data_IF_600632314412
#
_entry.id   IF_600632314412
#
_cell.length_a   1.000
_cell.length_b   1.000
_cell.length_c   1.000
_cell.angle_alpha   90.00
_cell.angle_beta   90.00
_cell.angle_gamma   90.00
#
_symmetry.space_group_name_H-M   'P 1'
#
loop_
_entity.id
_entity.type
_entity.pdbx_description
1 polymer ?
#
# COMPACT_ATOMS: atom_id res chain seq x y z
N UNK A 1 29.22 10.43 29.62
CA UNK A 1 28.37 9.21 28.94
C UNK A 1 27.19 9.14 28.36
N UNK A 2 26.75 9.07 26.76
CA UNK A 2 26.00 9.61 25.86
C UNK A 2 24.72 8.68 26.44
N UNK A 3 23.79 9.39 26.45
CA UNK A 3 22.55 8.40 26.26
C UNK A 3 21.49 8.08 25.20
N UNK A 4 21.26 6.74 24.37
CA UNK A 4 20.99 6.40 23.33
C UNK A 4 20.07 6.91 23.11
N UNK A 5 19.25 7.37 21.81
CA UNK A 5 17.91 8.31 21.45
C UNK A 5 16.84 7.52 20.99
N UNK A 6 15.89 7.20 21.92
CA UNK A 6 14.95 6.39 21.78
C UNK A 6 14.12 7.09 20.94
N UNK A 7 14.20 7.87 20.01
CA UNK A 7 13.38 8.46 19.02
C UNK A 7 13.74 7.42 17.28
N UNK A 8 14.89 7.08 17.34
CA UNK A 8 14.73 6.18 16.15
C UNK A 8 13.90 4.72 16.20
N UNK A 9 13.81 4.02 17.01
CA UNK A 9 12.89 2.84 17.26
C UNK A 9 11.74 2.85 16.84
N UNK A 10 11.16 4.04 17.36
CA UNK A 10 9.66 3.80 17.06
C UNK A 10 8.95 4.14 15.90
N UNK A 11 9.60 5.08 15.17
CA UNK A 11 9.76 5.27 13.75
C UNK A 11 9.73 3.50 12.81
N UNK A 12 11.49 3.40 12.96
CA UNK A 12 11.06 1.96 12.31
C UNK A 12 10.19 0.61 12.90
N UNK A 13 9.55 0.35 14.12
CA UNK A 13 8.63 -0.83 14.05
C UNK A 13 7.08 -0.63 13.30
N UNK A 14 6.68 0.86 12.98
CA UNK A 14 5.88 0.61 12.61
C UNK A 14 5.48 0.78 11.11
N UNK A 15 7.13 1.02 10.66
CA UNK A 15 7.25 0.51 9.12
C UNK A 15 7.52 -0.42 8.65
N UNK A 16 7.29 -1.50 9.45
CA UNK A 16 7.21 -2.84 9.48
C UNK A 16 6.35 -3.91 9.20
N UNK A 17 5.46 -3.13 9.90
CA UNK A 17 4.14 -3.77 10.08
C UNK A 17 2.82 -3.81 8.97
N UNK A 18 3.08 -2.62 8.41
CA UNK A 18 2.52 -2.65 7.02
C UNK A 18 3.15 -3.31 5.97
N UNK A 19 4.64 -3.29 5.80
CA UNK A 19 5.23 -3.44 4.74
C UNK A 19 5.32 -5.52 4.88
N UNK A 20 4.26 -5.71 5.68
CA UNK A 20 4.58 -7.54 5.67
C UNK A 20 3.23 -8.05 5.22
N UNK A 21 2.13 -6.92 4.29
CA UNK A 21 1.05 -7.24 4.13
C UNK A 21 0.70 -7.22 2.55
N UNK A 22 2.22 -6.83 1.97
CA UNK A 22 1.93 -6.64 0.72
C UNK A 22 3.47 -6.62 -0.35
N UNK A 23 4.24 -7.83 0.37
CA UNK A 23 5.67 -8.07 -0.29
C UNK A 23 5.10 -10.03 -0.48
N UNK A 24 3.93 -10.32 -0.97
CA UNK A 24 3.89 -11.78 -1.24
C UNK A 24 3.50 -11.74 -3.07
N UNK A 25 3.87 -11.00 -3.90
CA UNK A 25 3.48 -10.90 -5.07
C UNK A 25 4.51 -10.02 -6.11
N UNK A 26 5.55 -9.95 -6.13
CA UNK A 26 6.35 -9.09 -6.58
C UNK A 26 8.08 -9.20 -6.46
N UNK A 27 8.40 -10.79 -6.92
CA UNK A 27 9.62 -10.80 -7.31
C UNK A 27 9.58 -12.07 -8.29
N UNK A 28 9.96 -12.05 -9.36
CA UNK A 28 10.48 -12.13 -9.84
C UNK A 28 10.97 -11.97 -11.80
N UNK A 29 11.29 -10.73 -12.30
CA UNK A 29 12.84 -10.76 -12.76
C UNK A 29 12.55 -10.89 -14.03
N UNK A 30 12.96 -9.51 -15.58
CA UNK A 30 14.29 -9.39 -15.53
C UNK A 30 14.37 -9.95 -17.06
N UNK A 31 14.24 -9.14 -17.95
CA UNK A 31 15.00 -9.19 -19.43
C UNK A 31 15.55 -10.64 -20.54
N UNK A 32 15.13 -10.82 -20.91
CA UNK A 32 15.85 -10.89 -22.81
C UNK A 32 14.80 -11.68 -23.43
N UNK A 33 15.11 -10.61 -24.72
CA UNK A 33 14.70 -11.31 -26.02
C UNK A 33 15.04 -12.83 -26.34
N UNK A 34 13.85 -12.93 -27.67
CA UNK A 34 14.27 -14.17 -28.37
C UNK A 34 14.86 -15.81 -28.08
N UNK A 35 14.10 -16.68 -28.65
CA UNK A 35 14.36 -17.27 -29.66
C UNK A 35 13.16 -19.25 -29.37
N UNK A 36 12.85 -19.46 -30.48
CA UNK A 36 12.72 -20.89 -30.40
C UNK A 36 12.83 -21.65 -29.87
N UNK A 37 12.27 -22.92 -29.85
CA UNK A 37 12.10 -24.22 -29.12
C UNK A 37 12.01 -24.48 -27.66
N UNK A 38 11.19 -25.43 -27.45
CA UNK A 38 10.74 -25.80 -26.05
C UNK A 38 9.45 -26.61 -25.90
N UNK A 39 9.79 -27.90 -26.39
CA UNK A 39 8.61 -29.10 -25.88
C UNK A 39 7.97 -29.17 -25.18
N UNK A 40 6.60 -28.59 -25.20
CA UNK A 40 5.65 -29.10 -24.23
C UNK A 40 5.16 -30.52 -24.42
N UNK A 41 5.81 -31.24 -23.03
CA UNK A 41 5.72 -32.71 -23.09
C UNK A 41 4.06 -32.52 -22.48
N UNK A 42 2.95 -32.82 -23.27
CA UNK A 42 1.77 -32.79 -23.05
C UNK A 42 1.78 -34.54 -22.11
N UNK A 43 1.38 -34.56 -21.10
CA UNK A 43 1.01 -35.94 -20.12
C UNK A 43 -0.22 -36.27 -21.47
N UNK A 44 0.10 -37.55 -22.08
CA UNK A 44 -1.44 -38.24 -22.39
C UNK A 44 -2.35 -38.84 -21.57
N UNK A 45 -3.31 -38.02 -21.11
CA UNK A 45 -4.46 -38.51 -20.89
C UNK A 45 -4.96 -39.44 -21.84
N UNK A 46 -4.80 -41.00 -21.51
CA UNK A 46 -5.59 -41.73 -22.52
C UNK A 46 -7.00 -41.45 -21.60
N UNK A 47 -7.37 -40.55 -22.90
CA UNK A 47 -8.99 -40.56 -22.56
C UNK A 47 -9.67 -41.80 -23.88
N UNK A 48 -10.02 -42.84 -23.34
CA UNK A 48 -10.40 -43.63 -23.84
C UNK A 48 -12.00 -43.24 -24.26
N UNK A 49 -12.10 -42.49 -25.52
CA UNK A 49 -13.58 -41.82 -25.97
C UNK A 49 -13.74 -42.79 -27.03
N UNK A 50 -14.41 -43.27 -27.72
CA UNK A 50 -14.42 -43.86 -28.92
C UNK A 50 -15.76 -42.46 -29.05
N UNK A 51 -15.84 -41.38 -29.34
CA UNK A 51 -16.26 -40.58 -30.29
C UNK A 51 -16.55 -40.25 -31.37
N UNK A 52 -16.87 -40.87 -32.18
CA UNK A 52 -17.27 -40.90 -33.87
C UNK A 52 -17.51 -39.88 -33.73
N UNK A 53 -17.23 -38.48 -33.86
CA UNK A 53 -17.67 -37.51 -35.31
C UNK A 53 -18.11 -37.96 -36.68
N UNK A 54 -19.19 -38.30 -37.16
CA UNK A 54 -19.46 -38.56 -38.08
C UNK A 54 -19.12 -37.79 -39.00
N UNK A 55 -17.98 -37.16 -39.67
CA UNK A 55 -17.27 -36.29 -40.67
C UNK A 55 -15.64 -36.58 -40.01
N UNK A 56 -15.19 -36.02 -39.57
CA UNK A 56 -14.16 -35.99 -39.16
C UNK A 56 -13.20 -36.93 -39.69
N UNK A 57 -13.03 -37.60 -40.51
CA UNK A 57 -12.04 -38.37 -41.48
C UNK A 57 -10.62 -37.82 -41.23
N UNK A 58 -10.08 -38.90 -40.34
CA UNK A 58 -8.47 -38.36 -39.85
C UNK A 58 -7.73 -38.78 -41.20
N UNK A 59 -7.55 -37.98 -42.41
CA UNK A 59 -6.74 -37.84 -43.76
C UNK A 59 -5.67 -37.96 -43.70
N UNK A 60 -4.68 -38.69 -43.36
CA UNK A 60 -3.65 -38.87 -43.57
C UNK A 60 -2.55 -38.01 -44.94
N UNK A 61 -1.94 -37.09 -44.66
CA UNK A 61 -0.78 -36.56 -45.86
C UNK A 61 -1.12 -37.35 -46.73
N UNK A 62 -0.73 -38.84 -46.58
CA UNK A 62 -0.71 -39.32 -47.84
C UNK A 62 -1.65 -40.01 -49.00
N UNK A 63 -2.79 -39.55 -48.05
CA UNK A 63 -4.17 -39.86 -49.10
C UNK A 63 -4.49 -38.26 -49.26
N UNK A 64 -4.19 -37.27 -49.01
CA UNK A 64 -4.88 -36.22 -49.54
C UNK A 64 -4.22 -36.03 -51.05
N UNK A 65 -2.96 -36.74 -51.63
CA UNK A 65 -2.64 -36.66 -52.76
C UNK A 65 -3.44 -37.28 -53.84
N UNK A 66 -4.22 -38.67 -53.28
CA UNK A 66 -5.15 -39.38 -54.12
C UNK A 66 -7.19 -38.78 -54.07
N UNK A 67 -6.99 -37.86 -53.04
CA UNK A 67 -7.96 -37.64 -52.95
C UNK A 67 -8.08 -35.64 -54.43
N UNK A 68 -7.09 -35.12 -54.05
CA UNK A 68 -6.84 -34.35 -55.11
C UNK A 68 -7.14 -34.61 -56.85
N UNK A 69 -8.11 -34.21 -57.71
CA UNK A 69 -8.20 -33.88 -58.86
C UNK A 69 -7.11 -34.45 -59.46
N UNK A 70 -6.43 -35.14 -60.13
CA UNK A 70 -5.44 -35.08 -61.05
C UNK A 70 -5.85 -34.44 -62.00
N UNK A 71 -4.94 -33.35 -62.29
CA UNK A 71 -5.08 -31.99 -62.99
C UNK A 71 -4.46 -32.78 -64.46
N UNK A 72 -5.03 -33.45 -65.65
CA UNK A 72 -4.24 -34.04 -66.92
C UNK A 72 -4.11 -32.43 -67.80
N UNK A 73 -3.00 -31.41 -68.30
CA UNK A 73 -2.71 -30.71 -68.86
C UNK A 73 -3.50 -30.62 -70.15
N UNK A 74 -3.05 -31.97 -70.67
CA UNK A 74 -3.62 -32.01 -72.03
C UNK A 74 -5.28 -32.07 -71.88
N UNK A 75 -6.26 -32.20 -71.23
CA UNK A 75 -7.83 -31.61 -70.98
C UNK A 75 -8.02 -30.81 -71.26
N UNK A 76 -7.25 -29.33 -70.78
CA UNK A 76 -7.41 -28.13 -71.03
C UNK A 76 -6.67 -27.73 -72.19
N UNK A 77 -6.08 -28.39 -72.99
CA UNK A 77 -5.47 -27.61 -73.80
C UNK A 77 -6.21 -27.50 -74.86
N UNK A 78 -6.28 -25.77 -75.17
CA UNK A 78 -7.48 -25.31 -76.07
C UNK A 78 -6.67 -25.17 -77.30
N UNK A 79 -6.80 -26.00 -78.90
CA UNK A 79 -6.00 -25.95 -79.62
C UNK A 79 -6.40 -25.48 -80.52
N UNK A 80 -7.77 -24.84 -80.41
CA UNK A 80 -8.12 -23.66 -81.01
C UNK A 80 -9.55 -23.07 -80.28
N UNK A 81 -8.91 -21.88 -80.31
CA UNK A 81 -9.95 -21.05 -79.10
C UNK A 81 -11.24 -20.72 -79.74
N UNK A 82 -11.34 -20.70 -81.14
CA UNK A 82 -12.29 -19.94 -81.29
C UNK A 82 -13.91 -21.37 -81.33
N UNK A 83 -12.82 -22.46 -80.99
CA UNK A 83 -13.66 -23.61 -81.10
C UNK A 83 -13.72 -25.00 -79.95
N UNK A 84 -13.77 -24.69 -79.03
CA UNK A 84 -13.99 -25.53 -78.01
C UNK A 84 -13.58 -26.85 -77.86
N UNK A 85 -12.92 -28.10 -77.72
CA UNK A 85 -13.46 -29.13 -77.91
C UNK A 85 -14.52 -29.42 -76.84
N UNK A 86 -16.03 -30.30 -77.37
CA UNK A 86 -17.31 -30.19 -76.32
C UNK A 86 -16.80 -31.40 -75.15
N UNK A 87 -15.35 -32.21 -74.93
CA UNK A 87 -15.43 -32.36 -73.88
C UNK A 87 -14.55 -31.46 -72.38
N UNK A 88 -14.32 -30.01 -73.17
CA UNK A 88 -14.16 -29.37 -72.38
C UNK A 88 -15.18 -28.70 -71.56
N UNK A 89 -15.39 -28.79 -70.03
CA UNK A 89 -16.33 -28.51 -69.57
C UNK A 89 -16.72 -27.07 -69.37
N UNK A 90 -17.70 -26.48 -70.13
CA UNK A 90 -18.45 -25.05 -70.37
C UNK A 90 -19.38 -24.81 -69.23
N UNK A 91 -18.71 -23.75 -68.60
CA UNK A 91 -19.23 -22.92 -67.57
C UNK A 91 -20.99 -22.56 -67.94
N UNK A 92 -21.83 -22.85 -67.41
CA UNK A 92 -22.89 -22.24 -67.54
C UNK A 92 -23.08 -20.92 -67.56
N UNK A 93 -23.94 -20.21 -68.12
CA UNK A 93 -24.48 -19.02 -67.88
C UNK A 93 -25.17 -18.24 -66.06
N UNK A 94 -25.96 -19.38 -65.86
CA UNK A 94 -26.18 -19.67 -64.47
C UNK A 94 -24.99 -19.87 -63.08
N UNK A 95 -23.98 -20.69 -63.57
CA UNK A 95 -23.10 -20.86 -63.12
C UNK A 95 -22.00 -19.91 -62.71
N UNK A 96 -21.49 -19.46 -63.96
CA UNK A 96 -20.53 -18.03 -63.83
C UNK A 96 -21.61 -16.87 -63.09
N UNK A 97 -23.07 -16.59 -63.07
CA UNK A 97 -23.76 -15.65 -62.56
C UNK A 97 -23.70 -16.21 -61.08
N UNK A 98 -23.92 -17.61 -60.76
CA UNK A 98 -23.56 -17.64 -59.38
C UNK A 98 -22.49 -17.74 -58.98
N UNK A 99 -21.35 -18.12 -59.43
CA UNK A 99 -19.73 -17.43 -59.21
C UNK A 99 -19.65 -15.95 -58.80
N UNK A 100 -19.94 -15.39 -59.87
CA UNK A 100 -19.77 -14.03 -59.46
C UNK A 100 -20.60 -13.34 -58.14
N UNK A 101 -21.69 -13.69 -58.12
CA UNK A 101 -22.78 -13.10 -56.72
C UNK A 101 -21.59 -13.58 -55.48
N UNK A 102 -20.69 -15.03 -55.34
CA UNK A 102 -20.29 -15.54 -54.49
C UNK A 102 -18.94 -14.64 -54.44
N UNK A 103 -18.33 -14.43 -55.17
CA UNK A 103 -17.19 -13.62 -55.05
C UNK A 103 -17.53 -12.19 -55.22
N UNK A 104 -18.22 -11.63 -55.49
CA UNK A 104 -19.25 -9.91 -55.15
C UNK A 104 -19.50 -9.98 -53.46
N UNK A 105 -19.82 -11.04 -53.48
CA UNK A 105 -20.40 -11.25 -51.70
C UNK A 105 -19.03 -11.16 -50.79
N UNK A 106 -18.46 -12.53 -51.12
CA UNK A 106 -17.21 -12.68 -50.02
C UNK A 106 -16.59 -11.10 -50.67
N UNK A 107 -16.20 -10.50 -51.07
CA UNK A 107 -15.29 -8.82 -51.49
C UNK A 107 -16.50 -8.17 -50.40
N UNK A 108 -17.91 -7.95 -50.58
CA UNK A 108 -18.29 -7.09 -49.38
C UNK A 108 -18.44 -7.33 -48.10
N UNK A 109 -18.07 -8.36 -47.83
CA UNK A 109 -18.04 -9.29 -46.51
C UNK A 109 -16.46 -8.62 -45.98
N UNK A 110 -15.46 -9.19 -46.71
CA UNK A 110 -13.95 -8.72 -46.33
C UNK A 110 -14.15 -7.23 -45.94
N UNK A 111 -14.47 -6.16 -46.63
CA UNK A 111 -14.80 -4.84 -46.65
C UNK A 111 -15.94 -4.59 -45.72
N UNK A 112 -16.79 -5.05 -45.22
CA UNK A 112 -18.04 -4.70 -43.93
C UNK A 112 -16.68 -5.57 -42.65
N UNK A 113 -15.92 -6.48 -43.09
CA UNK A 113 -15.06 -7.30 -41.47
C UNK A 113 -13.88 -5.98 -41.37
N UNK A 114 -13.38 -5.70 -42.59
CA UNK A 114 -12.31 -4.98 -42.34
C UNK A 114 -12.54 -3.32 -42.01
N UNK A 115 -13.91 -2.66 -42.53
CA UNK A 115 -14.04 -1.47 -41.41
C UNK A 115 -14.69 -1.70 -40.08
N UNK A 116 -15.12 -2.72 -39.65
CA UNK A 116 -15.31 -3.28 -38.50
C UNK A 116 -14.46 -3.08 -37.35
N UNK A 117 -13.20 -3.59 -38.09
CA UNK A 117 -11.99 -3.93 -37.53
C UNK A 117 -11.51 -2.28 -37.29
N UNK A 118 -11.63 -1.72 -38.32
CA UNK A 118 -11.22 -0.11 -37.85
C UNK A 118 -12.33 0.56 -36.97
N UNK A 119 -13.71 0.65 -37.14
CA UNK A 119 -14.20 1.04 -35.90
C UNK A 119 -13.86 0.66 -34.33
N UNK A 120 -13.89 -1.22 -34.06
CA UNK A 120 -13.32 -1.85 -32.83
C UNK A 120 -11.77 -1.28 -32.58
N UNK A 121 -11.34 -0.50 -33.26
CA UNK A 121 -9.48 -0.67 -33.07
C UNK A 121 -9.97 1.15 -32.15
N UNK A 122 -10.69 2.18 -32.96
CA UNK A 122 -10.86 3.27 -32.63
C UNK A 122 -11.30 3.08 -31.23
N UNK A 123 -12.77 2.60 -31.09
CA UNK A 123 -13.39 2.74 -30.08
C UNK A 123 -12.39 1.64 -28.60
N UNK A 124 -11.59 0.85 -28.91
CA UNK A 124 -10.72 0.11 -28.11
C UNK A 124 -9.73 1.81 -27.96
N UNK A 125 -9.07 2.47 -28.29
CA UNK A 125 -7.96 3.47 -28.75
C UNK A 125 -8.42 4.75 -27.63
N UNK A 126 -9.90 5.26 -28.08
CA UNK A 126 -11.47 5.68 -27.08
C UNK A 126 -11.10 5.04 -25.13
N UNK A 127 -11.64 4.16 -25.27
CA UNK A 127 -11.91 3.47 -24.08
C UNK A 127 -10.56 3.37 -23.25
N UNK A 128 -9.33 3.24 -23.84
CA UNK A 128 -8.27 3.07 -22.90
C UNK A 128 -7.35 4.92 -22.82
N UNK A 129 -8.20 5.78 -23.77
CA UNK A 129 -7.42 6.72 -23.07
C UNK A 129 -8.56 7.44 -21.80
N UNK A 130 -9.70 7.03 -21.91
CA UNK A 130 -10.67 7.31 -21.16
C UNK A 130 -10.43 6.60 -19.47
N UNK A 131 -10.37 4.94 -19.60
CA UNK A 131 -9.41 4.30 -18.66
C UNK A 131 -8.31 5.16 -17.66
N UNK A 132 -7.12 5.51 -19.14
CA UNK A 132 -6.01 6.56 -18.09
C UNK A 132 -6.94 7.42 -17.58
N UNK A 133 -7.02 8.54 -17.93
CA UNK A 133 -7.29 9.69 -17.22
C UNK A 133 -8.27 9.19 -15.72
N UNK A 134 -9.65 8.55 -15.77
CA UNK A 134 -10.08 8.20 -15.01
C UNK A 134 -9.23 7.80 -13.54
N UNK A 135 -7.84 6.59 -14.39
CA UNK A 135 -7.03 6.23 -12.98
C UNK A 135 -5.83 7.33 -12.70
N UNK A 136 -5.70 8.31 -13.27
CA UNK A 136 -4.78 9.23 -13.02
C UNK A 136 -5.99 10.50 -12.22
N UNK A 137 -7.19 10.46 -12.38
CA UNK A 137 -8.55 11.07 -11.38
C UNK A 137 -8.37 10.44 -10.03
N UNK A 138 -8.35 9.24 -10.10
CA UNK A 138 -8.56 8.14 -8.95
C UNK A 138 -7.35 8.50 -7.82
N UNK A 139 -5.96 8.77 -8.47
CA UNK A 139 -4.70 8.38 -8.10
C UNK A 139 -4.78 10.62 -7.47
N UNK A 140 -5.23 11.07 -7.93
CA UNK A 140 -4.99 12.64 -7.69
C UNK A 140 -5.67 13.11 -6.33
N UNK A 141 -6.79 12.01 -6.57
CA UNK A 141 -8.34 12.21 -5.46
C UNK A 141 -7.52 11.54 -3.93
N UNK A 142 -7.09 10.40 -4.35
CA UNK A 142 -6.60 9.97 -2.77
C UNK A 142 -4.86 10.35 -2.59
N UNK A 143 -4.20 10.87 -3.66
CA UNK A 143 -3.19 12.29 -3.39
C UNK A 143 -3.43 13.25 -2.12
N UNK A 144 -5.03 14.27 -3.11
CA UNK A 144 -5.48 14.88 -1.87
C UNK A 144 -6.02 14.38 -0.69
N UNK A 145 -6.73 13.42 -0.89
CA UNK A 145 -7.29 12.73 0.75
C UNK A 145 -6.30 12.65 1.64
N UNK A 146 -5.26 11.85 1.13
CA UNK A 146 -4.08 11.91 1.70
C UNK A 146 -3.41 13.38 2.28
N UNK A 147 -3.06 14.32 1.58
CA UNK A 147 -2.64 15.81 2.25
C UNK A 147 -3.80 16.09 3.46
N UNK A 148 -4.69 16.01 2.63
CA UNK A 148 -6.18 16.70 4.03
C UNK A 148 -6.00 15.40 4.93
N UNK A 149 -5.41 14.44 5.27
CA UNK A 149 -5.43 13.54 6.45
C UNK A 149 -3.98 13.80 7.39
N UNK A 150 -2.89 14.12 6.31
CA UNK A 150 -1.69 14.99 6.57
C UNK A 150 -1.99 16.03 7.69
N UNK A 151 -2.69 17.03 7.51
CA UNK A 151 -3.04 18.19 7.72
C UNK A 151 -3.55 18.44 8.79
N UNK A 152 -4.50 17.09 9.43
CA UNK A 152 -5.41 17.12 10.05
C UNK A 152 -4.25 16.50 11.49
N UNK A 153 -4.19 15.71 10.87
CA UNK A 153 -2.63 14.94 11.71
C UNK A 153 -1.78 16.20 12.43
N UNK A 154 -1.30 16.97 11.65
CA UNK A 154 -0.80 18.04 11.97
C UNK A 154 -1.10 19.10 12.84
N UNK A 155 -2.45 19.14 12.82
CA UNK A 155 -3.26 20.12 13.15
C UNK A 155 -3.48 19.34 15.00
N UNK A 156 -3.51 17.94 14.97
CA UNK A 156 -3.70 17.26 16.31
C UNK A 156 -2.80 17.45 17.28
N UNK A 157 -1.53 16.84 16.42
CA UNK A 157 -0.48 17.45 16.77
C UNK A 157 0.69 18.64 17.47
N UNK A 158 0.04 19.83 16.65
CA UNK A 158 0.26 21.14 17.23
C UNK A 158 -0.60 21.25 18.32
N UNK A 159 -1.67 21.20 18.58
CA UNK A 159 -2.74 21.00 19.59
C UNK A 159 -1.95 20.12 21.14
N UNK A 160 -1.86 19.23 20.67
CA UNK A 160 -1.10 17.72 21.87
C UNK A 160 0.02 18.99 22.25
N UNK A 161 0.76 19.73 21.60
CA UNK A 161 2.01 19.73 21.68
C UNK A 161 1.98 21.35 23.05
N UNK A 162 0.72 22.13 22.26
CA UNK A 162 0.11 23.15 23.35
C UNK A 162 0.07 22.76 24.42
N UNK A 163 -0.78 21.79 24.52
CA UNK A 163 -1.53 21.36 25.89
C UNK A 163 0.03 20.94 26.77
N UNK A 164 0.83 19.76 26.76
CA UNK A 164 2.23 19.64 26.91
C UNK A 164 2.73 20.91 27.79
N UNK A 165 2.89 21.52 27.00
CA UNK A 165 3.70 23.06 27.16
C UNK A 165 2.99 23.91 28.70
N UNK A 166 1.61 24.06 28.45
CA UNK A 166 0.68 24.09 29.37
C UNK A 166 0.90 23.51 30.72
N UNK A 167 1.13 22.10 30.53
CA UNK A 167 0.92 21.05 31.52
C UNK A 167 2.29 21.34 32.17
N UNK A 168 3.50 21.65 31.40
CA UNK A 168 4.90 21.86 31.89
C UNK A 168 5.06 23.18 32.85
N UNK A 169 4.24 24.00 31.79
CA UNK A 169 4.33 25.67 33.02
C UNK A 169 3.98 25.13 34.18
N UNK A 170 2.49 24.64 33.96
CA UNK A 170 1.81 24.21 35.56
C UNK A 170 2.43 23.45 36.23
N UNK A 171 3.45 22.64 36.00
CA UNK A 171 3.83 21.94 36.74
C UNK A 171 5.56 22.53 37.41
N UNK A 172 6.15 23.57 36.59
CA UNK A 172 6.97 24.01 37.11
C UNK A 172 6.52 25.37 38.12
N UNK A 173 5.64 26.14 37.87
CA UNK A 173 5.41 26.90 38.90
C UNK A 173 4.76 26.29 40.11
N UNK A 174 4.04 24.80 40.01
CA UNK A 174 3.72 24.24 41.49
C UNK A 174 5.03 23.88 41.99
N UNK A 175 6.17 23.69 41.36
CA UNK A 175 7.37 22.90 41.92
C UNK A 175 8.03 24.11 42.58
N UNK A 176 7.94 24.98 41.95
CA UNK A 176 8.99 26.60 41.91
C UNK A 176 7.87 26.81 43.54
N UNK A 177 6.60 27.24 43.41
CA UNK A 177 5.99 27.40 44.83
C UNK A 177 5.72 26.61 45.98
N UNK A 178 6.43 25.18 45.64
CA UNK A 178 6.30 24.54 46.95
C UNK A 178 7.72 24.65 47.40
N UNK A 179 8.91 24.92 46.50
CA UNK A 179 10.09 25.02 46.85
C UNK A 179 9.99 26.61 48.21
N UNK A 180 9.62 27.14 47.11
CA UNK A 180 9.10 28.37 48.50
C UNK A 180 8.20 28.86 49.32
N UNK A 181 7.43 27.65 49.68
CA UNK A 181 6.71 27.50 50.82
C UNK A 181 7.65 26.42 51.76
N UNK A 182 8.45 25.67 51.33
CA UNK A 182 9.15 24.40 51.94
C UNK A 182 10.68 25.65 52.93
N UNK A 183 11.36 26.92 52.13
CA UNK A 183 12.39 27.45 52.16
C UNK A 183 11.58 28.49 53.88
N UNK A 184 9.99 29.61 53.13
CA UNK A 184 9.27 29.67 54.04
C UNK A 184 9.21 29.03 55.58
N UNK A 185 8.78 27.66 55.38
CA UNK A 185 8.48 27.06 56.73
C UNK A 185 9.74 26.82 57.51
N UNK A 186 10.94 26.26 56.69
CA UNK A 186 11.97 26.00 57.42
C UNK A 186 12.45 27.45 58.16
N UNK A 187 12.68 28.87 57.51
CA UNK A 187 12.53 29.72 58.57
C UNK A 187 11.80 29.47 59.47
N UNK A 188 10.70 29.63 59.40
CA UNK A 188 9.30 29.86 60.51
C UNK A 188 9.87 29.10 61.36
N UNK A 189 9.99 27.64 61.25
CA UNK A 189 10.89 26.45 62.04
C UNK A 189 11.58 27.10 63.03
N UNK A 190 12.82 27.43 62.32
CA UNK A 190 14.26 28.16 63.25
C UNK A 190 13.78 29.39 64.23
N UNK A 191 12.93 30.18 63.78
CA UNK A 191 12.62 30.97 64.43
C UNK A 191 11.95 30.78 65.96
N UNK A 192 10.97 29.78 65.54
CA UNK A 192 10.70 29.23 66.57
C UNK A 192 11.54 27.99 67.56
N UNK A 193 12.16 27.38 67.12
CA UNK A 193 13.55 26.75 67.84
C UNK A 193 14.26 28.21 68.35
N UNK A 194 14.23 29.00 67.89
CA UNK A 194 15.57 30.26 68.63
C UNK A 194 14.37 30.73 69.93
N UNK A 195 12.90 30.77 69.49
CA UNK A 195 12.26 31.63 70.44
C UNK A 195 12.45 30.80 71.97
N UNK A 196 12.16 29.20 71.46
CA UNK A 196 12.45 27.83 72.36
C UNK A 196 13.54 27.88 73.36
N UNK A 197 14.61 28.20 73.09
CA UNK A 197 15.66 28.08 73.44
C UNK A 197 15.69 28.79 74.46
N UNK A 198 16.13 30.53 74.17
CA UNK A 198 15.54 31.85 74.68
C UNK A 198 14.67 31.82 75.86
N UNK A 199 13.46 30.90 75.74
CA UNK A 199 12.97 30.65 76.72
C UNK A 199 13.23 29.85 77.72
N UNK A 200 14.03 28.60 77.22
CA UNK A 200 14.10 27.73 78.26
C UNK A 200 15.34 28.11 78.75
N UNK A 201 16.41 29.39 78.72
CA UNK A 201 17.55 29.77 78.99
C UNK A 201 17.10 30.86 80.34
N UNK A 202 15.84 31.51 80.27
CA UNK A 202 15.26 32.58 80.82
C UNK A 202 14.58 31.75 81.90
N UNK A 203 13.84 30.60 81.49
CA UNK A 203 13.32 29.89 83.08
C UNK A 203 14.78 28.88 83.49
N UNK A 204 15.33 28.82 82.90
CA UNK A 204 17.10 28.45 83.54
C UNK A 204 17.36 29.25 84.66
N UNK A 205 17.83 30.65 84.10
CA UNK A 205 18.13 32.11 84.72
C UNK A 205 16.83 32.20 86.15
N UNK A 206 15.76 32.02 85.71
CA UNK A 206 15.01 32.55 87.40
C UNK A 206 14.80 31.27 87.93
N UNK A 207 14.84 29.93 87.56
CA UNK A 207 15.05 29.03 88.40
C UNK A 207 16.39 28.78 89.43
N UNK A 208 17.93 29.28 88.91
CA UNK A 208 18.92 29.71 89.39
C UNK A 208 18.60 30.66 90.54
N UNK A 209 18.17 31.91 90.08
CA UNK A 209 17.73 33.02 90.90
C UNK A 209 16.96 32.98 92.49
N UNK A 210 16.02 31.98 91.65
CA UNK A 210 15.21 31.26 92.92
C UNK A 210 15.55 30.53 94.10
N UNK A 211 16.76 29.75 93.37
CA UNK A 211 17.39 28.82 94.26
C UNK A 211 18.18 29.31 95.28
N UNK A 212 18.79 30.76 94.33
CA UNK A 212 19.81 31.49 95.50
C UNK A 212 18.82 32.27 96.40
N UNK A 213 17.59 32.97 96.02
CA UNK A 213 17.24 33.12 97.27
C UNK A 213 16.73 32.20 98.02
N UNK A 214 15.98 31.23 97.79
CA UNK A 214 16.19 30.04 98.80
C UNK A 214 17.48 29.77 99.55
N UNK A 215 18.33 29.78 98.99
CA UNK A 215 19.60 29.31 99.62
C UNK A 215 19.98 30.31 100.69
N UNK A 216 19.76 32.28 100.23
CA UNK A 216 19.54 33.18 101.27
C UNK A 216 18.88 32.97 102.42
N UNK A 217 18.02 32.76 102.19
CA UNK A 217 16.94 32.56 103.31
C UNK A 217 16.94 31.47 104.00
N UNK A 218 17.91 30.02 103.76
CA UNK A 218 17.92 29.25 104.84
C UNK A 218 19.03 29.78 105.60
N UNK A 219 20.40 30.52 105.28
CA UNK A 219 21.17 30.70 105.96
C UNK A 219 20.95 32.07 106.42
N UNK A 220 19.79 32.84 106.95
CA UNK A 220 18.68 33.46 107.27
C UNK A 220 18.17 32.96 108.55
N UNK A 221 18.09 32.04 108.37
CA UNK A 221 16.96 30.91 109.40
C UNK A 221 17.67 30.04 110.25
N UNK A 222 18.80 29.89 109.63
CA UNK A 222 20.33 29.17 110.86
C UNK A 222 20.25 29.95 111.98
N UNK A 223 20.10 29.92 112.99
CA UNK A 223 21.03 31.30 114.54
C UNK A 223 22.47 30.54 114.00
N UNK A 224 22.71 31.78 114.73
CA UNK A 224 24.05 32.12 114.81
C UNK A 224 24.46 31.56 115.78
N UNK A 225 25.10 30.50 116.04
CA UNK A 225 25.87 30.23 117.78
C UNK A 225 27.37 30.16 117.85
#
# INVERSE_FOLDING_TARGET
MARPSLSKNASQRRGKTLAKKAVGAAKSATKAASNLTGKAKTTVQNATSNASIPTLNFTSPSEVEGQLPQFNPQQYQVSDPLSPPESMPQVTQSQFVSASRIYDGGMRALQLTGKAFDLTRERFVVESKKAKTFSAGVQTATAFEKVKGDLADYQIQLQNNQQKNIELGTAKLRTTTAQSIAVETEKELSEKLAQAQTGAELAQLQTQEKQTKLAEFKLLLTPQV
#
